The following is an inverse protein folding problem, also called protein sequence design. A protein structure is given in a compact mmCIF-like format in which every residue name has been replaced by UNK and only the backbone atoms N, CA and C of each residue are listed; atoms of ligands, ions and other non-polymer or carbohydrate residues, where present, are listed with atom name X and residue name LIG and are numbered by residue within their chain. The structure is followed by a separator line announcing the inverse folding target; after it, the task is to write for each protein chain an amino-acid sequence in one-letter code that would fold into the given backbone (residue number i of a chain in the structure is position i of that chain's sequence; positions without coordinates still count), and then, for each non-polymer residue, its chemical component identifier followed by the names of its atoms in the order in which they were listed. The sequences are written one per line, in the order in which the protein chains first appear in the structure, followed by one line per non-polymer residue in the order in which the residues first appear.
data_IF_133311645723
#
_entry.id   IF_133311645723
#
_cell.length_a   1.000
_cell.length_b   1.000
_cell.length_c   1.000
_cell.angle_alpha   90.00
_cell.angle_beta   90.00
_cell.angle_gamma   90.00
#
_symmetry.space_group_name_H-M   'P 1'
#
loop_
_entity.id
_entity.type
_entity.pdbx_description
1 polymer ?
#
# COMPACT_ATOMS: atom_id res chain seq x y z
N UNK A 1 -30.53 0.69 8.05
CA UNK A 1 -29.83 -0.08 7.77
C UNK A 1 -28.48 -0.60 7.98
N UNK A 2 -28.47 -2.24 8.18
CA UNK A 2 -27.17 -2.99 8.76
C UNK A 2 -26.49 -3.79 7.98
N UNK A 3 -25.03 -3.40 8.13
CA UNK A 3 -24.45 -4.44 7.21
C UNK A 3 -24.97 -5.66 7.34
N UNK A 4 -24.02 -6.63 5.82
CA UNK A 4 -24.78 -8.07 6.07
C UNK A 4 -23.74 -8.60 6.96
N UNK A 5 -24.04 -9.73 7.83
CA UNK A 5 -23.55 -10.77 8.67
C UNK A 5 -22.10 -11.12 8.17
N UNK A 6 -22.40 -12.00 6.80
CA UNK A 6 -21.83 -11.89 6.09
C UNK A 6 -21.73 -11.15 4.53
N UNK A 7 -20.60 -11.16 4.28
CA UNK A 7 -20.65 -10.54 2.42
C UNK A 7 -20.24 -11.71 1.50
N UNK A 8 -19.85 -11.08 0.28
CA UNK A 8 -19.39 -12.29 -0.73
C UNK A 8 -18.50 -11.18 -1.66
N UNK A 9 -18.13 -11.89 -3.09
CA UNK A 9 -17.93 -11.21 -3.96
C UNK A 9 -18.31 -9.77 -4.44
N UNK A 10 -20.13 -9.83 -4.26
CA UNK A 10 -20.53 -8.90 -4.90
C UNK A 10 -20.91 -7.41 -4.36
N UNK A 11 -20.38 -7.83 -2.69
CA UNK A 11 -20.33 -6.27 -1.40
C UNK A 11 -18.94 -6.10 -2.09
N UNK A 12 -17.88 -6.75 -2.11
CA UNK A 12 -16.28 -6.38 -2.50
C UNK A 12 -16.37 -5.50 -4.04
N UNK A 13 -16.88 -6.01 -5.16
CA UNK A 13 -17.34 -5.37 -5.95
C UNK A 13 -17.92 -3.92 -6.29
N UNK A 14 -19.09 -3.86 -5.34
CA UNK A 14 -19.86 -2.68 -4.93
C UNK A 14 -19.00 -2.01 -4.72
N UNK A 15 -18.30 -1.95 -3.09
CA UNK A 15 -17.66 -0.81 -2.53
C UNK A 15 -16.36 -0.81 -3.06
N UNK A 16 -15.78 -1.26 -4.24
CA UNK A 16 -15.19 -0.84 -4.87
C UNK A 16 -13.55 -1.46 -4.08
N UNK A 17 -13.76 -2.22 -3.35
CA UNK A 17 -12.60 -2.97 -2.78
C UNK A 17 -11.46 -3.49 -3.62
N UNK A 18 -12.65 -4.05 -4.72
CA UNK A 18 -11.35 -4.65 -6.26
C UNK A 18 -10.55 -3.75 -6.38
N UNK A 19 -10.74 -3.05 -6.83
CA UNK A 19 -9.98 -1.61 -7.70
C UNK A 19 -9.11 -1.48 -6.48
N UNK A 20 -9.19 -1.04 -5.15
CA UNK A 20 -7.99 -0.62 -4.67
C UNK A 20 -6.96 -1.91 -4.32
N UNK A 21 -7.61 -3.09 -3.91
CA UNK A 21 -6.65 -4.32 -4.28
C UNK A 21 -5.91 -4.40 -5.47
N UNK A 22 -6.38 -3.87 -6.75
CA UNK A 22 -5.95 -4.11 -7.88
C UNK A 22 -4.42 -2.95 -7.55
N UNK A 23 -4.43 -2.25 -6.93
CA UNK A 23 -3.87 -1.47 -7.02
C UNK A 23 -2.28 -1.62 -5.69
N UNK A 24 -2.66 -1.95 -4.69
CA UNK A 24 -1.98 -2.21 -3.74
C UNK A 24 -1.85 -3.36 -3.17
N UNK A 25 -2.63 -4.49 -3.24
CA UNK A 25 -2.66 -6.09 -3.60
C UNK A 25 -3.17 -6.87 -4.73
N UNK A 26 -2.16 -6.63 -5.90
CA UNK A 26 -2.29 -7.68 -7.12
C UNK A 26 -1.81 -8.05 -6.93
N UNK A 27 -2.85 -9.53 -7.70
CA UNK A 27 -2.25 -10.73 -7.81
C UNK A 27 -1.63 -11.23 -8.97
N UNK A 28 -0.45 -11.97 -9.55
CA UNK A 28 0.27 -12.32 -10.49
C UNK A 28 -0.05 -13.53 -11.01
N UNK A 29 -0.78 -13.86 -12.04
CA UNK A 29 -1.01 -14.87 -12.63
C UNK A 29 0.53 -15.56 -13.49
N UNK A 30 0.62 -16.42 -14.36
CA UNK A 30 1.57 -16.76 -15.35
C UNK A 30 0.90 -17.23 -16.38
N UNK A 31 1.08 -16.70 -17.89
CA UNK A 31 0.09 -17.58 -18.93
C UNK A 31 0.87 -18.85 -19.80
N UNK A 32 0.54 -19.79 -20.52
CA UNK A 32 1.33 -20.71 -21.26
C UNK A 32 2.87 -20.48 -21.21
N UNK A 33 3.58 -19.53 -21.50
CA UNK A 33 4.49 -19.46 -21.92
C UNK A 33 5.42 -18.67 -20.76
N UNK A 34 4.85 -18.80 -19.22
CA UNK A 34 5.41 -18.03 -18.35
C UNK A 34 5.97 -16.43 -18.23
N UNK A 35 4.93 -15.79 -19.22
CA UNK A 35 4.84 -14.50 -19.08
C UNK A 35 3.73 -14.06 -17.86
N UNK A 36 4.39 -13.04 -16.96
CA UNK A 36 3.36 -12.71 -16.13
C UNK A 36 2.80 -11.74 -16.36
N UNK A 37 1.38 -11.79 -15.98
CA UNK A 37 -0.15 -11.00 -15.98
C UNK A 37 -0.52 -10.71 -14.76
N UNK A 38 -1.23 -9.36 -14.87
CA UNK A 38 -2.48 -9.49 -13.34
C UNK A 38 -3.64 -10.09 -13.77
N UNK A 39 -3.33 -11.04 -12.70
CA UNK A 39 -4.24 -12.04 -12.70
C UNK A 39 -5.90 -11.56 -11.84
N UNK A 40 -5.33 -10.54 -11.01
CA UNK A 40 -6.72 -10.02 -9.79
C UNK A 40 -5.83 -9.55 -8.67
N UNK A 41 -6.60 -9.61 -7.37
CA UNK A 41 -6.05 -8.95 -6.52
C UNK A 41 -6.65 -10.09 -5.28
N UNK A 42 -5.44 -10.22 -4.30
CA UNK A 42 -5.31 -10.65 -3.11
C UNK A 42 -6.75 -9.93 -2.47
N UNK A 43 -7.49 -8.94 -2.21
CA UNK A 43 -8.20 -8.18 -1.77
C UNK A 43 -9.41 -9.44 -1.14
N UNK A 44 -9.84 -10.27 -2.14
CA UNK A 44 -10.78 -11.28 -1.66
C UNK A 44 -10.94 -11.97 0.01
N UNK A 45 -9.52 -12.19 0.12
CA UNK A 45 -9.00 -12.07 1.80
C UNK A 45 -9.84 -11.60 2.99
N UNK A 46 -10.28 -10.54 2.05
CA UNK A 46 -11.06 -9.79 3.14
C UNK A 46 -12.53 -10.58 3.43
N UNK A 47 -12.84 -10.97 2.88
CA UNK A 47 -14.26 -11.98 2.74
C UNK A 47 -14.15 -12.41 4.30
N UNK A 48 -13.20 -13.21 3.96
CA UNK A 48 -12.69 -13.94 4.90
C UNK A 48 -12.55 -14.02 6.41
N UNK A 49 -11.80 -12.71 6.43
CA UNK A 49 -11.68 -11.62 7.90
C UNK A 49 -13.17 -10.83 8.06
N UNK A 50 -13.25 -10.30 7.21
CA UNK A 50 -14.78 -10.08 7.33
C UNK A 50 -15.90 -10.67 8.25
N UNK A 51 -16.31 -12.23 7.58
CA UNK A 51 -17.28 -13.42 8.12
C UNK A 51 -16.83 -13.83 9.14
N UNK A 52 -15.33 -13.86 9.17
CA UNK A 52 -15.03 -14.52 10.45
C UNK A 52 -14.33 -13.62 11.82
N UNK A 53 -15.33 -12.37 12.21
CA UNK A 53 -15.00 -11.62 12.59
C UNK A 53 -13.67 -10.72 13.34
N UNK A 54 -12.72 -10.94 11.97
CA UNK A 54 -11.24 -10.71 12.13
C UNK A 54 -10.81 -9.23 12.59
N UNK A 55 -11.48 -8.19 12.12
CA UNK A 55 -11.34 -6.97 12.00
C UNK A 55 -11.83 -5.89 13.24
N UNK A 56 -10.66 -5.41 14.15
CA UNK A 56 -11.41 -4.83 15.19
C UNK A 56 -12.10 -3.94 15.06
N UNK A 57 -12.16 -2.94 13.82
CA UNK A 57 -12.59 -2.04 13.57
C UNK A 57 -14.72 -2.48 13.00
N UNK A 58 -14.83 -3.87 13.35
CA UNK A 58 -16.14 -4.18 12.51
C UNK A 58 -17.28 -3.57 13.47
N UNK A 59 -17.05 -3.87 14.85
CA UNK A 59 -17.55 -3.57 16.14
C UNK A 59 -17.83 -2.15 16.59
N UNK A 60 -17.90 -1.15 15.38
CA UNK A 60 -17.70 0.13 15.64
C UNK A 60 -18.93 0.49 14.66
N UNK A 61 -19.89 0.04 14.01
CA UNK A 61 -20.31 0.05 12.89
C UNK A 61 -21.85 1.43 13.29
N UNK A 62 -21.90 1.02 14.44
CA UNK A 62 -23.24 1.53 15.17
C UNK A 62 -22.74 2.93 15.17
N UNK A 63 -21.61 3.29 15.58
CA UNK A 63 -20.69 4.41 16.50
C UNK A 63 -20.39 5.15 14.38
N UNK A 64 -20.46 4.41 13.75
CA UNK A 64 -19.78 5.02 12.43
C UNK A 64 -21.12 5.81 11.84
N UNK A 65 -22.23 5.36 12.24
CA UNK A 65 -23.54 5.52 11.30
C UNK A 65 -24.22 6.87 12.57
N UNK A 66 -24.02 6.61 13.33
CA UNK A 66 -24.36 7.83 14.27
C UNK A 66 -23.28 8.93 14.46
N UNK A 67 -22.09 9.13 13.55
CA UNK A 67 -20.89 10.16 13.34
C UNK A 67 -22.14 10.82 12.18
N UNK A 68 -22.15 12.29 12.47
CA UNK A 68 -22.93 13.26 12.02
C UNK A 68 -22.23 13.94 10.63
N UNK A 69 -20.43 14.04 11.06
CA UNK A 69 -19.34 14.55 10.43
C UNK A 69 -19.26 13.31 9.30
N UNK A 70 -19.28 12.34 9.57
CA UNK A 70 -18.42 11.20 8.78
C UNK A 70 -20.05 11.40 7.78
N UNK A 71 -21.18 11.20 8.26
CA UNK A 71 -22.24 11.09 7.02
C UNK A 71 -22.59 12.08 6.36
N UNK A 72 -22.61 13.41 6.63
CA UNK A 72 -22.48 14.33 6.05
C UNK A 72 -21.60 14.47 5.22
N UNK A 73 -20.53 14.03 5.55
CA UNK A 73 -19.37 14.28 4.03
C UNK A 73 -19.63 13.09 2.99
N UNK A 74 -20.23 11.66 3.49
CA UNK A 74 -20.79 10.47 2.20
C UNK A 74 -22.17 10.86 1.84
N UNK A 75 -22.65 11.50 2.29
CA UNK A 75 -24.25 12.48 1.91
C UNK A 75 -23.47 13.10 0.74
N UNK A 76 -22.65 14.30 1.11
CA UNK A 76 -22.17 15.52 0.06
C UNK A 76 -21.68 14.98 -1.22
N UNK A 77 -20.75 13.91 -0.91
CA UNK A 77 -20.21 13.33 -1.49
C UNK A 77 -20.84 11.55 -2.36
N UNK A 78 -22.20 11.60 -2.16
CA UNK A 78 -22.87 10.85 -2.44
C UNK A 78 -22.22 9.28 -2.52
N UNK A 79 -21.46 8.98 -1.66
CA UNK A 79 -20.87 7.40 -1.20
C UNK A 79 -22.24 6.76 -0.48
N UNK A 80 -22.60 5.73 -0.27
CA UNK A 80 -23.54 4.85 -0.03
C UNK A 80 -22.71 4.49 1.60
N UNK A 81 -23.38 4.62 2.70
CA UNK A 81 -22.71 4.38 3.88
C UNK A 81 -22.21 3.05 3.68
N UNK A 82 -23.30 2.22 3.59
CA UNK A 82 -22.82 0.91 4.19
C UNK A 82 -21.72 -0.06 3.09
N UNK A 83 -21.70 0.55 2.17
CA UNK A 83 -20.55 0.08 1.05
C UNK A 83 -19.15 0.64 0.98
N UNK A 84 -19.34 1.96 1.78
CA UNK A 84 -18.64 2.81 2.17
C UNK A 84 -17.69 2.45 3.40
N UNK A 85 -18.45 1.54 4.26
CA UNK A 85 -18.54 0.66 5.83
C UNK A 85 -17.57 -0.26 5.26
N UNK A 86 -17.87 -1.27 4.03
CA UNK A 86 -16.58 -2.11 3.87
C UNK A 86 -15.49 -2.05 3.33
N UNK A 87 -15.63 -0.81 2.43
CA UNK A 87 -14.31 0.06 2.19
C UNK A 87 -13.46 0.01 3.36
N UNK A 88 -13.92 0.97 4.42
CA UNK A 88 -13.48 1.73 5.46
C UNK A 88 -12.27 0.13 6.11
N UNK A 89 -13.38 -0.88 6.41
CA UNK A 89 -12.80 -2.10 6.90
C UNK A 89 -11.74 -2.79 6.29
N UNK A 90 -11.49 -2.49 5.00
CA UNK A 90 -10.55 -2.75 4.03
C UNK A 90 -9.12 -2.08 4.29
N UNK A 91 -9.18 -1.46 3.68
CA UNK A 91 -8.50 -0.32 4.30
C UNK A 91 -8.17 0.06 5.19
N UNK A 92 -8.78 -0.32 6.89
CA UNK A 92 -8.28 -0.01 8.02
C UNK A 92 -7.08 -1.31 8.28
N UNK A 93 -8.04 -2.80 7.86
CA UNK A 93 -7.35 -3.48 8.01
C UNK A 93 -6.32 -4.49 7.01
N UNK A 94 -6.10 -3.81 5.93
CA UNK A 94 -4.64 -3.66 5.28
C UNK A 94 -3.96 -3.23 5.66
N UNK A 95 -3.85 -1.91 6.20
CA UNK A 95 -3.12 -1.02 7.34
C UNK A 95 -2.59 -1.35 8.76
N UNK A 96 -3.25 -2.63 9.49
CA UNK A 96 -3.27 -3.02 10.26
C UNK A 96 -2.25 -4.48 10.03
N UNK A 97 -2.33 -5.02 8.97
CA UNK A 97 -1.63 -6.12 8.35
C UNK A 97 -0.42 -5.64 8.17
N UNK A 98 -0.03 -4.46 7.11
CA UNK A 98 0.56 -3.83 6.57
C UNK A 98 1.85 -3.34 7.29
N UNK A 99 1.48 -2.97 8.59
CA UNK A 99 2.10 -2.04 9.24
C UNK A 99 2.08 -2.51 10.83
N UNK A 100 1.40 -3.39 10.81
CA UNK A 100 1.69 -3.78 12.92
C UNK A 100 1.71 -5.71 12.59
N UNK A 101 0.80 -5.90 12.23
CA UNK A 101 0.98 -7.81 11.74
C UNK A 101 2.06 -8.25 10.87
N UNK A 102 3.03 -7.51 10.10
CA UNK A 102 3.85 -7.51 9.26
C UNK A 102 4.73 -8.52 9.79
N UNK A 103 5.56 -8.99 8.43
CA UNK A 103 6.91 -10.57 8.45
C UNK A 103 7.51 -9.17 7.78
N UNK A 104 8.93 -9.09 8.46
CA UNK A 104 10.02 -8.53 8.14
C UNK A 104 10.93 -8.78 7.01
N UNK A 105 10.83 -8.21 5.53
CA UNK A 105 11.94 -8.98 4.50
C UNK A 105 12.88 -7.99 4.56
N UNK A 106 13.91 -8.42 4.38
CA UNK A 106 15.27 -7.83 3.52
C UNK A 106 15.50 -7.73 2.29
N UNK A 107 15.97 -6.76 1.80
CA UNK A 107 16.33 -6.86 0.12
C UNK A 107 16.40 -8.05 -0.66
N UNK A 108 15.99 -9.33 -0.77
CA UNK A 108 15.96 -10.56 -1.78
C UNK A 108 17.19 -10.24 -2.26
N UNK A 109 18.02 -11.09 -2.72
CA UNK A 109 18.83 -11.59 -3.52
C UNK A 109 18.79 -11.01 -5.43
N UNK A 110 17.15 -11.66 -5.15
CA UNK A 110 16.51 -10.84 -6.96
C UNK A 110 16.68 -9.25 -6.68
N UNK A 111 15.90 -8.57 -5.91
CA UNK A 111 15.95 -6.64 -5.48
C UNK A 111 17.76 -6.60 -5.77
N UNK A 112 18.39 -7.07 -5.35
CA UNK A 112 20.56 -6.24 -4.89
C UNK A 112 20.29 -6.61 -6.49
N UNK A 113 20.25 -7.72 -7.31
CA UNK A 113 20.82 -7.99 -8.55
C UNK A 113 20.42 -6.91 -9.66
N UNK A 114 18.63 -7.15 -9.29
CA UNK A 114 18.17 -5.78 -10.40
C UNK A 114 18.91 -4.26 -10.52
N UNK A 115 19.02 -3.74 -9.16
CA UNK A 115 19.40 -2.77 -8.81
C UNK A 115 20.86 -2.68 -9.11
N UNK A 116 21.66 -3.58 -8.98
CA UNK A 116 23.03 -3.52 -9.69
C UNK A 116 22.91 -3.99 -11.36
N UNK A 117 22.00 -4.72 -11.95
CA UNK A 117 21.71 -4.46 -13.19
C UNK A 117 21.57 -3.15 -13.64
N UNK A 118 20.11 -2.52 -13.53
CA UNK A 118 19.78 -1.06 -13.46
C UNK A 118 20.80 -0.13 -13.22
N UNK A 119 21.85 -0.20 -12.50
CA UNK A 119 22.90 0.88 -11.75
C UNK A 119 23.90 0.60 -13.02
N UNK A 120 23.98 -0.56 -13.76
CA UNK A 120 25.27 -0.71 -14.90
C UNK A 120 24.54 -0.37 -16.21
N UNK A 121 23.47 -0.48 -16.70
CA UNK A 121 22.74 0.02 -17.71
C UNK A 121 22.46 1.59 -17.83
N UNK A 122 22.14 2.25 -16.32
CA UNK A 122 21.80 3.20 -16.38
C UNK A 122 23.53 4.14 -16.08
N UNK A 123 24.90 4.04 -16.11
CA UNK A 123 25.53 4.76 -16.20
C UNK A 123 26.35 5.32 -17.58
N UNK A 124 25.56 4.49 -18.86
CA UNK A 124 26.22 5.10 -20.05
C UNK A 124 27.56 5.31 -20.56
N UNK A 125 27.82 3.91 -20.03
CA UNK A 125 29.94 4.49 -20.57
C UNK A 125 30.71 5.24 -19.67
N UNK A 126 29.69 5.57 -18.60
CA UNK A 126 30.89 6.24 -17.45
C UNK A 126 31.48 5.57 -16.50
N UNK A 127 33.17 5.72 -16.54
CA UNK A 127 33.61 5.34 -15.43
C UNK A 127 33.29 4.47 -14.07
N UNK A 128 33.36 3.19 -13.66
CA UNK A 128 33.04 2.92 -12.57
C UNK A 128 34.30 1.81 -11.99
N UNK A 129 33.62 1.82 -10.44
CA UNK A 129 34.47 0.94 -9.33
C UNK A 129 33.59 0.51 -8.82
N UNK A 130 33.61 -0.99 -8.71
CA UNK A 130 33.20 -2.35 -7.84
C UNK A 130 33.94 -2.35 -6.73
N UNK A 131 33.66 -2.27 -5.64
CA UNK A 131 34.37 -2.56 -4.16
C UNK A 131 33.63 -3.92 -3.83
N UNK A 132 34.13 -4.89 -3.78
CA UNK A 132 34.10 -6.38 -2.62
C UNK A 132 35.09 -6.30 -1.27
N UNK A 133 34.43 -5.85 -0.56
CA UNK A 133 34.50 -6.11 1.13
C UNK A 133 34.28 -7.39 1.73
N UNK A 134 35.57 -7.73 2.16
CA UNK A 134 35.14 -8.88 3.08
C UNK A 134 36.02 -9.03 4.86
N UNK A 135 34.81 -8.23 5.39
CA UNK A 135 35.54 -8.03 6.77
C UNK A 135 36.57 -7.08 6.31
N UNK A 136 37.93 -7.21 6.86
CA UNK A 136 38.99 -5.90 6.69
C UNK A 136 39.89 -5.91 5.06
N UNK A 137 39.56 -7.20 4.90
CA UNK A 137 39.89 -7.32 3.13
C UNK A 137 38.82 -6.80 2.04
N UNK A 138 39.81 -6.00 1.30
CA UNK A 138 39.23 -5.27 0.28
C UNK A 138 39.62 -5.82 -1.59
N UNK A 139 38.96 -6.02 -2.44
CA UNK A 139 39.28 -6.14 -3.65
C UNK A 139 38.67 -5.20 -4.45
N UNK A 140 38.85 -4.55 -5.35
CA UNK A 140 38.48 -3.32 -6.20
C UNK A 140 38.74 -3.81 -7.46
N UNK A 141 37.55 -3.91 -8.54
CA UNK A 141 37.25 -3.40 -9.49
C UNK A 141 37.29 -2.54 -10.46
N UNK A 142 38.39 -1.70 -10.88
CA UNK A 142 38.21 -0.92 -11.90
C UNK A 142 38.08 -0.70 -12.80
N UNK A 143 38.57 -1.50 -13.89
CA UNK A 143 38.42 -2.07 -15.34
C UNK A 143 36.64 -2.00 -15.55
N UNK A 144 36.17 -1.21 -16.17
CA UNK A 144 34.80 -0.56 -16.48
C UNK A 144 34.73 -1.68 -18.05
N UNK A 145 35.11 -2.30 -18.71
CA UNK A 145 34.61 -3.45 -19.87
C UNK A 145 34.54 -4.81 -18.81
N UNK A 146 35.29 -5.37 -17.59
CA UNK A 146 35.02 -6.35 -17.03
C UNK A 146 33.58 -6.19 -15.77
N UNK A 147 33.28 -4.92 -15.46
CA UNK A 147 32.46 -4.97 -14.89
C UNK A 147 31.16 -4.46 -15.81
N UNK A 148 31.19 -4.38 -17.27
CA UNK A 148 29.81 -4.51 -17.87
C UNK A 148 29.51 -5.93 -18.14
N UNK A 149 30.67 -6.19 -18.36
CA UNK A 149 30.41 -7.75 -18.67
C UNK A 149 30.06 -8.57 -17.16
N UNK A 150 30.02 -7.82 -15.86
CA UNK A 150 29.57 -8.48 -15.33
C UNK A 150 27.77 -8.23 -14.88
N UNK A 151 27.69 -7.16 -15.19
CA UNK A 151 25.97 -6.51 -15.38
C UNK A 151 25.55 -7.26 -16.44
N UNK A 152 26.19 -7.55 -17.63
CA UNK A 152 26.06 -8.30 -18.50
C UNK A 152 25.47 -9.81 -18.56
N UNK A 153 26.19 -10.89 -17.84
CA UNK A 153 25.80 -12.09 -17.07
C UNK A 153 24.40 -12.17 -16.10
N UNK A 154 25.15 -10.74 -15.29
CA UNK A 154 23.96 -11.06 -14.25
C UNK A 154 22.54 -10.82 -15.12
N UNK A 155 22.41 -10.25 -16.13
CA UNK A 155 21.02 -9.80 -16.86
C UNK A 155 20.80 -10.69 -17.73
N UNK A 156 21.64 -11.33 -18.42
CA UNK A 156 21.30 -12.96 -19.44
C UNK A 156 21.20 -14.26 -18.31
N UNK A 157 21.66 -14.12 -17.02
CA UNK A 157 21.16 -15.02 -15.87
C UNK A 157 19.62 -14.81 -15.42
N UNK A 158 19.96 -13.43 -15.40
CA UNK A 158 18.34 -13.31 -14.43
C UNK A 158 17.44 -14.07 -14.51
N UNK A 159 16.49 -13.65 -15.46
CA UNK A 159 15.57 -14.39 -16.11
C UNK A 159 15.48 -15.98 -16.06
N UNK A 160 16.36 -16.46 -15.49
CA UNK A 160 16.49 -18.11 -16.12
C UNK A 160 16.25 -18.57 -14.46
N UNK A 161 16.99 -17.17 -13.56
CA UNK A 161 16.99 -17.93 -12.35
C UNK A 161 16.10 -17.32 -10.90
N UNK A 162 15.73 -15.86 -11.64
CA UNK A 162 14.42 -15.08 -10.92
C UNK A 162 13.76 -15.69 -9.89
N UNK A 163 13.10 -17.04 -10.08
CA UNK A 163 12.22 -17.66 -9.49
C UNK A 163 12.75 -19.07 -8.77
N UNK A 164 14.35 -19.34 -8.67
CA UNK A 164 15.07 -19.88 -7.82
C UNK A 164 14.70 -19.59 -6.39
N UNK A 165 14.19 -20.44 -5.35
CA UNK A 165 13.85 -19.90 -3.58
C UNK A 165 15.39 -19.46 -3.03
N UNK A 166 16.76 -19.29 -3.54
CA UNK A 166 17.11 -18.42 -3.66
C UNK A 166 17.25 -16.52 -3.48
N UNK A 167 16.30 -16.61 -4.85
CA UNK A 167 16.57 -15.05 -5.05
C UNK A 167 15.23 -14.62 -4.45
N UNK A 168 14.31 -15.17 -4.00
CA UNK A 168 13.04 -14.37 -2.95
C UNK A 168 13.52 -13.32 -2.04
N UNK A 169 12.82 -12.86 -1.77
CA UNK A 169 13.21 -11.79 -0.48
C UNK A 169 12.93 -12.57 0.88
N UNK A 170 14.32 -12.50 1.71
CA UNK A 170 14.62 -13.30 2.71
C UNK A 170 13.65 -12.90 3.78
N UNK A 171 12.25 -13.99 3.76
CA UNK A 171 11.42 -14.04 5.14
C UNK A 171 12.23 -13.89 6.24
N UNK A 172 12.90 -12.69 7.14
CA UNK A 172 12.71 -13.14 8.78
C UNK A 172 12.00 -13.19 9.33
N UNK A 173 12.04 -14.91 9.30
CA UNK A 173 10.94 -15.28 10.20
C UNK A 173 10.74 -14.48 11.66
N UNK A 174 9.95 -14.20 12.32
CA UNK A 174 9.66 -13.82 13.85
C UNK A 174 10.69 -12.47 13.76
N UNK A 175 10.76 -11.81 12.43
CA UNK A 175 10.79 -10.02 12.50
C UNK A 175 9.93 -9.51 12.31
N UNK A 176 9.30 -8.31 12.86
CA UNK A 176 8.58 -7.64 11.99
C UNK A 176 8.99 -6.02 11.92
N UNK A 177 8.57 -5.00 10.78
CA UNK A 177 8.83 -4.26 10.72
C UNK A 177 7.86 -2.93 11.20
N UNK A 178 8.48 -2.28 12.33
CA UNK A 178 7.49 -0.88 13.43
C UNK A 178 7.34 0.13 12.53
N UNK A 179 6.03 -0.21 12.33
CA UNK A 179 5.82 1.45 11.19
C UNK A 179 5.18 2.62 12.27
N UNK A 180 5.80 3.70 12.22
CA UNK A 180 5.05 4.68 13.21
C UNK A 180 3.53 4.76 12.47
N UNK A 181 2.87 5.71 13.21
CA UNK A 181 1.84 5.73 12.87
C UNK A 181 1.20 6.80 12.26
N UNK A 182 1.91 7.92 11.87
CA UNK A 182 2.33 8.68 10.52
C UNK A 182 2.54 7.60 9.42
N UNK A 183 3.41 6.65 9.65
CA UNK A 183 3.25 5.95 8.09
C UNK A 183 2.24 4.94 7.96
N UNK A 184 1.14 4.47 8.61
CA UNK A 184 0.30 4.01 8.77
C UNK A 184 -0.99 4.94 8.12
N UNK A 185 -0.97 5.88 8.71
CA UNK A 185 -1.90 7.20 8.67
C UNK A 185 -1.56 7.36 6.77
N UNK A 186 -0.64 7.82 6.88
CA UNK A 186 -0.23 8.38 4.89
C UNK A 186 -0.42 6.98 4.17
N UNK A 187 -0.40 5.87 4.60
CA UNK A 187 -1.07 4.39 3.39
C UNK A 187 -2.40 4.49 3.65
N UNK A 188 -3.03 4.22 4.88
CA UNK A 188 -4.77 5.10 5.05
C UNK A 188 -5.07 5.79 4.16
N UNK A 189 -4.54 7.00 3.95
CA UNK A 189 -4.86 8.41 3.44
C UNK A 189 -4.57 7.99 1.68
N UNK A 190 -3.86 6.86 1.22
CA UNK A 190 -3.24 6.96 0.13
C UNK A 190 -4.35 5.72 -0.34
N UNK A 191 -4.79 4.72 0.31
CA UNK A 191 -5.53 4.41 -0.37
C UNK A 191 -7.02 4.16 -0.47
N UNK A 192 -7.29 5.26 0.79
CA UNK A 192 -9.01 6.36 0.31
C UNK A 192 -8.56 7.07 -0.63
N UNK A 193 -7.67 7.82 -0.76
CA UNK A 193 -7.57 8.62 -2.02
C UNK A 193 -7.70 7.60 -3.67
N UNK A 194 -6.66 6.29 -3.46
CA UNK A 194 -7.17 5.91 -4.84
C UNK A 194 -8.64 5.61 -5.00
N UNK A 195 -9.34 4.74 -3.98
CA UNK A 195 -10.82 5.04 -4.20
C UNK A 195 -11.55 6.12 -5.00
N UNK A 196 -11.05 7.66 -4.42
CA UNK A 196 -11.48 8.84 -4.71
C UNK A 196 -11.30 8.73 -5.95
N UNK A 197 -9.87 8.72 -6.91
CA UNK A 197 -9.52 9.07 -7.69
C UNK A 197 -9.96 8.05 -8.90
N UNK A 198 -10.78 7.40 -8.54
CA UNK A 198 -11.59 5.96 -9.57
C UNK A 198 -12.72 6.15 -9.21
N UNK A 199 -13.45 7.11 -8.60
CA UNK A 199 -14.88 7.06 -8.32
C UNK A 199 -15.38 8.53 -9.18
N UNK A 200 -15.74 8.45 -11.01
CA UNK A 200 -16.04 9.56 -11.20
C UNK A 200 -16.89 10.53 -10.70
N UNK A 201 -17.87 10.17 -10.19
CA UNK A 201 -19.07 11.08 -9.50
C UNK A 201 -18.55 12.04 -7.99
N UNK A 202 -17.18 11.39 -7.58
CA UNK A 202 -16.64 12.09 -6.32
C UNK A 202 -15.74 12.79 -7.22
N UNK A 203 -14.90 12.67 -8.35
CA UNK A 203 -13.88 13.50 -8.94
C UNK A 203 -14.79 14.83 -9.20
N UNK A 204 -16.04 14.57 -10.40
CA UNK A 204 -16.51 15.55 -11.03
C UNK A 204 -16.52 16.92 -9.88
N UNK A 205 -16.95 16.39 -8.81
CA UNK A 205 -17.37 17.26 -7.41
C UNK A 205 -16.52 18.42 -6.87
N UNK A 206 -14.98 18.00 -7.39
CA UNK A 206 -14.19 18.84 -6.92
C UNK A 206 -13.93 19.96 -8.18
N UNK A 207 -13.42 21.22 -7.48
CA UNK A 207 -12.81 22.66 -8.29
C UNK A 207 -12.23 21.78 -9.75
N UNK A 208 -12.06 22.64 -10.47
CA UNK A 208 -11.37 22.79 -11.96
C UNK A 208 -9.72 23.00 -11.40
N UNK A 209 -8.78 22.29 -11.53
CA UNK A 209 -7.51 21.72 -11.38
C UNK A 209 -7.68 21.29 -9.96
N UNK A 210 -8.30 21.10 -9.47
CA UNK A 210 -8.26 20.25 -8.03
C UNK A 210 -7.93 18.70 -8.02
N UNK A 211 -6.67 17.93 -7.48
CA UNK A 211 -6.48 17.44 -7.00
C UNK A 211 -7.44 16.02 -5.81
N UNK A 212 -8.06 16.36 -5.02
CA UNK A 212 -8.67 16.58 -4.07
C UNK A 212 -9.63 17.49 -3.24
N UNK A 213 -11.01 17.29 -3.28
CA UNK A 213 -11.75 18.60 -2.73
C UNK A 213 -11.44 18.61 -1.06
N UNK A 214 -12.40 19.53 -0.61
CA UNK A 214 -12.19 20.06 0.95
C UNK A 214 -12.90 18.41 1.74
N UNK A 215 -14.27 18.26 0.75
CA UNK A 215 -14.84 17.30 1.64
C UNK A 215 -14.08 15.68 1.71
N UNK A 216 -13.43 15.84 0.34
CA UNK A 216 -12.64 14.51 0.68
C UNK A 216 -11.61 14.75 1.91
N UNK A 217 -11.08 15.44 1.76
CA UNK A 217 -10.04 15.82 2.93
C UNK A 217 -11.17 15.94 4.66
N UNK A 218 -12.28 16.56 4.55
CA UNK A 218 -13.01 16.74 5.64
C UNK A 218 -13.49 14.93 6.36
N UNK A 219 -13.53 14.35 5.34
CA UNK A 219 -13.62 12.53 4.99
C UNK A 219 -12.41 12.11 6.03
N UNK A 220 -10.98 11.92 5.34
CA UNK A 220 -10.01 11.25 5.66
C UNK A 220 -9.76 11.81 6.70
N UNK A 221 -10.00 13.24 7.43
CA UNK A 221 -9.49 13.56 8.58
C UNK A 221 -10.58 12.97 9.44
N UNK A 222 -11.70 12.61 9.72
CA UNK A 222 -12.65 12.00 10.76
C UNK A 222 -12.02 10.71 10.58
N UNK A 223 -12.12 10.14 9.39
CA UNK A 223 -11.87 8.36 9.34
C UNK A 223 -10.61 8.32 10.05
N UNK A 224 -9.91 8.73 9.98
CA UNK A 224 -8.28 8.83 10.53
C UNK A 224 -8.30 8.64 11.85
N UNK A 225 -9.22 9.80 12.73
CA UNK A 225 -9.78 9.53 14.38
C UNK A 225 -10.21 8.67 14.23
N UNK A 226 -11.56 8.43 13.88
CA UNK A 226 -12.50 7.03 14.10
C UNK A 226 -11.98 5.87 14.12
N UNK A 227 -11.12 5.68 13.17
CA UNK A 227 -10.41 4.41 13.05
C UNK A 227 -9.57 3.89 14.06
N UNK A 228 -9.09 5.15 14.60
CA UNK A 228 -7.97 5.20 15.91
C UNK A 228 -6.77 5.10 14.90
N UNK A 229 -6.33 5.60 13.82
CA UNK A 229 -5.25 5.75 13.46
C UNK A 229 -4.19 6.69 13.75
N UNK A 230 -4.73 8.19 13.83
CA UNK A 230 -4.60 8.98 14.78
C UNK A 230 -5.09 9.55 15.75
N UNK A 231 -4.69 9.78 16.96
CA UNK A 231 -5.43 10.66 17.96
C UNK A 231 -5.13 11.69 18.42
N UNK A 232 -4.88 12.81 17.14
CA UNK A 232 -4.49 14.06 17.06
C UNK A 232 -6.07 14.69 17.02
N UNK A 233 -6.10 15.49 17.93
CA UNK A 233 -7.78 15.97 18.30
C UNK A 233 -8.05 17.13 16.76
N UNK A 234 -6.61 17.85 16.33
CA UNK A 234 -6.83 18.57 15.31
C UNK A 234 -7.85 18.28 13.93
N UNK A 235 -7.83 16.94 13.84
CA UNK A 235 -8.30 15.83 12.77
C UNK A 235 -10.04 16.06 13.53
N UNK A 236 -10.42 16.38 14.88
CA UNK A 236 -11.77 16.53 14.39
C UNK A 236 -12.61 18.02 13.99
N UNK A 237 -11.23 18.41 13.75
CA UNK A 237 -12.11 20.24 13.35
C UNK A 237 -11.00 20.44 12.21
N UNK A 238 -11.01 19.72 11.15
CA UNK A 238 -10.37 20.17 9.54
C UNK A 238 -10.13 21.52 9.04
N UNK A 239 -11.27 21.85 9.08
CA UNK A 239 -12.03 23.30 8.79
C UNK A 239 -10.89 24.52 9.78
N UNK A 240 -10.73 24.60 10.80
CA UNK A 240 -10.08 25.33 12.01
C UNK A 240 -9.07 25.18 12.16
N UNK A 241 -8.42 23.56 11.77
CA UNK A 241 -6.91 23.54 11.83
C UNK A 241 -6.56 24.14 10.26
N UNK A 242 -7.36 24.56 9.04
CA UNK A 242 -7.13 24.47 7.61
C UNK A 242 -6.09 23.26 6.78
N UNK A 243 -6.63 21.93 7.61
CA UNK A 243 -5.81 20.82 6.90
C UNK A 243 -4.44 20.60 7.52
N UNK A 244 -4.03 21.11 8.17
CA UNK A 244 -2.40 20.93 8.71
C UNK A 244 -1.96 20.17 8.37
N UNK A 245 -2.95 19.47 9.74
CA UNK A 245 -2.30 18.17 10.54
C UNK A 245 -2.94 16.75 9.05
N UNK A 246 -3.97 16.83 8.45
CA UNK A 246 -4.10 15.90 7.43
C UNK A 246 -3.21 15.78 6.78
N UNK A 247 -2.59 17.25 5.77
CA UNK A 247 -1.45 17.66 5.04
C UNK A 247 -0.19 17.06 5.10
N UNK A 248 0.68 17.01 6.10
CA UNK A 248 1.43 16.15 7.12
C UNK A 248 1.23 15.35 7.08
N UNK A 249 0.20 14.19 7.28
CA UNK A 249 -0.32 12.90 7.45
C UNK A 249 0.08 12.22 5.77
N UNK A 250 -0.87 12.93 4.62
CA UNK A 250 -0.69 12.49 3.31
C UNK A 250 0.31 12.93 2.91
N UNK A 251 1.40 14.06 2.58
CA UNK A 251 2.15 14.32 2.43
C UNK A 251 3.55 14.27 3.54
N UNK A 252 3.87 13.57 4.08
CA UNK A 252 4.92 13.20 5.17
C UNK A 252 6.01 14.09 4.43
N UNK A 253 7.41 14.15 5.00
CA UNK A 253 8.52 14.67 4.38
C UNK A 253 9.28 13.66 3.77
N UNK A 254 9.25 13.02 4.30
CA UNK A 254 9.96 11.23 4.07
C UNK A 254 8.60 10.67 4.09
N UNK A 255 8.49 9.70 2.70
CA UNK A 255 7.42 9.04 2.45
C UNK A 255 8.07 7.69 2.72
N UNK A 256 7.09 7.04 3.74
CA UNK A 256 7.71 5.84 4.67
C UNK A 256 7.54 4.97 2.75
N UNK A 257 8.65 3.65 3.15
CA UNK A 257 8.61 2.54 2.44
C UNK A 257 8.17 1.05 3.22
N UNK A 258 7.51 0.84 2.43
CA UNK A 258 6.73 -0.92 2.98
C UNK A 258 7.50 -1.57 2.55
N UNK A 259 8.20 -2.66 3.68
CA UNK A 259 9.04 -3.36 3.00
C UNK A 259 8.79 -4.62 4.43
N UNK A 260 7.69 -4.55 4.81
CA UNK A 260 6.95 -5.75 5.53
C UNK A 260 5.95 -6.18 4.06
N UNK A 261 6.27 -7.67 4.71
CA UNK A 261 4.99 -8.37 3.86
C UNK A 261 3.80 -8.78 4.75
N UNK A 262 2.64 -8.47 4.40
CA UNK A 262 1.53 -8.66 5.13
C UNK A 262 1.17 -9.82 5.41
N UNK A 263 0.32 -10.86 6.28
CA UNK A 263 0.24 -12.22 6.83
C UNK A 263 -0.95 -12.40 5.59
N UNK A 264 -2.09 -11.63 5.49
CA UNK A 264 -3.36 -11.78 4.52
C UNK A 264 -3.39 -11.36 3.00
N UNK A 265 -2.96 -10.36 3.02
CA UNK A 265 -3.02 -9.74 1.42
C UNK A 265 -1.50 -9.85 0.71
N UNK A 266 -0.49 -10.35 0.55
CA UNK A 266 0.32 -10.42 0.47
C UNK A 266 -0.08 -12.16 -0.85
#
# INVERSE_FOLDING_TARGET
MKPAEEIGIDELNESGIVHVGLEFCPTIGFDEMGEPFLSGTSAFHFIDRYNNKKIALQNKFGSYLENEDIQSCLHSLELDPVMFWYLLLFVYDYCVDTCIDNIKTEEGTSKQIQKFIQTIEERKEQPAELTLKIGKNKFILTDSPTIDLIGFLCKEAYPKVKDAFIFGDRIMLEESVEYSDTAMAYLFCKMLRCYFDSSNHVKEKRAEGANISNKEKELLSYLLYFAGISRNKNLLTPILNEYNTLKGLMNPKKKPEFRGIGNWYA
#
